data_IF_029481401712
#
_entry.id   IF_029481401712
#
_cell.length_a   1.000
_cell.length_b   1.000
_cell.length_c   1.000
_cell.angle_alpha   90.00
_cell.angle_beta   90.00
_cell.angle_gamma   90.00
#
_symmetry.space_group_name_H-M   'P 1'
#
loop_
_entity.id
_entity.type
_entity.pdbx_description
1 polymer ?
#
# COMPACT_ATOMS: atom_id res chain seq x y z
N UNK A 1 8.20 11.75 13.69
CA UNK A 1 7.42 11.07 13.27
C UNK A 1 8.17 10.23 11.71
N UNK A 2 7.54 9.30 11.81
CA UNK A 2 8.23 8.70 9.99
C UNK A 2 7.20 7.76 9.51
N UNK A 3 6.32 8.17 8.61
CA UNK A 3 5.18 7.47 8.11
C UNK A 3 5.53 6.65 7.17
N UNK A 4 5.20 6.08 6.91
CA UNK A 4 6.30 4.25 6.42
C UNK A 4 7.20 3.99 7.50
N UNK A 5 7.34 3.63 8.36
CA UNK A 5 8.66 4.14 8.75
C UNK A 5 9.23 2.61 8.95
N UNK A 6 8.33 1.29 8.86
CA UNK A 6 9.01 0.02 9.44
C UNK A 6 9.94 -0.50 8.09
N UNK A 7 9.90 -0.08 6.70
CA UNK A 7 10.86 -0.60 6.19
C UNK A 7 11.61 0.37 5.17
N UNK A 8 13.05 -0.09 4.67
CA UNK A 8 13.32 0.70 3.27
C UNK A 8 14.02 1.78 3.87
N UNK A 9 13.76 3.57 3.33
CA UNK A 9 14.37 4.29 3.56
C UNK A 9 13.59 4.78 4.74
N UNK A 10 12.19 4.34 4.92
CA UNK A 10 11.93 4.74 6.28
C UNK A 10 12.31 4.04 7.75
N UNK A 11 12.88 3.27 7.91
CA UNK A 11 13.69 2.29 8.66
C UNK A 11 14.74 2.85 9.21
N UNK A 12 15.63 3.25 7.74
CA UNK A 12 16.86 4.15 7.95
C UNK A 12 16.52 5.30 8.20
N UNK A 13 15.48 6.09 8.11
CA UNK A 13 15.18 6.85 8.85
C UNK A 13 15.11 6.96 9.99
N UNK A 14 13.95 6.35 10.83
CA UNK A 14 13.85 5.93 12.29
C UNK A 14 15.03 5.95 12.78
N UNK A 15 16.65 4.80 12.47
CA UNK A 15 17.61 4.40 12.91
C UNK A 15 18.49 5.92 12.52
N UNK A 16 17.98 7.01 11.96
CA UNK A 16 19.00 8.35 11.68
C UNK A 16 18.33 9.15 13.07
N UNK A 17 17.27 9.00 12.83
CA UNK A 17 16.30 9.62 13.83
C UNK A 17 16.92 9.51 15.69
N UNK A 18 17.13 8.17 15.86
CA UNK A 18 17.29 7.48 17.27
C UNK A 18 18.65 8.07 17.40
N UNK A 19 19.64 8.18 16.16
CA UNK A 19 21.20 8.77 16.69
C UNK A 19 21.21 10.35 16.70
N UNK A 20 20.17 10.88 16.81
CA UNK A 20 19.88 12.43 16.89
C UNK A 20 18.98 12.50 18.00
N UNK A 21 19.44 14.01 19.08
CA UNK A 21 18.52 13.96 20.39
C UNK A 21 16.93 14.28 19.99
N UNK A 22 16.35 13.39 19.62
CA UNK A 22 15.04 13.28 19.86
C UNK A 22 14.67 12.94 20.84
N UNK A 23 13.45 13.08 21.65
CA UNK A 23 13.11 12.54 22.96
C UNK A 23 12.38 11.09 22.93
N UNK A 24 11.72 11.31 21.75
CA UNK A 24 10.56 10.56 21.02
C UNK A 24 10.57 10.27 19.62
N UNK A 25 10.97 8.87 19.28
CA UNK A 25 10.47 8.83 17.78
C UNK A 25 9.14 7.84 16.93
N UNK A 26 8.26 8.14 16.65
CA UNK A 26 6.94 7.85 16.34
C UNK A 26 7.13 6.95 14.97
N UNK A 27 6.94 5.77 14.89
CA UNK A 27 6.79 5.01 13.85
C UNK A 27 5.57 4.80 13.28
N UNK A 28 4.77 5.03 12.40
CA UNK A 28 3.44 5.20 11.43
C UNK A 28 3.76 4.24 10.25
N UNK A 29 2.91 2.74 10.88
CA UNK A 29 3.34 2.49 9.51
C UNK A 29 2.20 1.20 9.37
N UNK A 30 1.77 -0.03 8.23
CA UNK A 30 1.13 -1.19 8.34
C UNK A 30 1.49 -2.00 8.84
N UNK A 31 2.67 -2.20 8.82
CA UNK A 31 4.05 -3.46 9.31
C UNK A 31 4.45 -3.06 11.14
N UNK A 32 5.09 -3.66 11.49
CA UNK A 32 5.67 -3.68 13.15
C UNK A 32 6.92 -2.92 12.44
N UNK A 33 7.96 -2.40 13.04
CA UNK A 33 8.91 -1.99 12.73
C UNK A 33 10.21 -3.28 13.27
N UNK A 34 10.92 -2.85 12.29
CA UNK A 34 12.08 -4.41 12.63
C UNK A 34 12.92 -3.39 13.87
N UNK A 35 13.24 -2.00 13.82
CA UNK A 35 13.73 -1.10 14.60
C UNK A 35 12.77 -0.57 15.76
N UNK A 36 13.15 -0.95 17.07
CA UNK A 36 12.44 -0.15 18.07
C UNK A 36 13.32 -0.06 19.47
N UNK A 37 13.00 1.21 20.40
CA UNK A 37 13.60 1.15 21.52
C UNK A 37 13.05 2.05 22.18
N UNK A 38 13.21 2.44 23.30
CA UNK A 38 12.16 2.49 25.24
C UNK A 38 11.86 4.53 24.35
N UNK A 39 12.63 4.95 23.61
CA UNK A 39 12.35 6.25 22.46
C UNK A 39 11.13 6.06 21.68
N UNK A 40 10.85 4.61 21.01
CA UNK A 40 10.13 4.96 20.32
C UNK A 40 8.17 4.29 20.40
N UNK A 41 7.62 5.44 19.73
CA UNK A 41 6.30 4.41 20.18
C UNK A 41 5.74 3.86 18.52
N UNK A 42 5.42 2.64 18.47
CA UNK A 42 4.64 1.68 16.67
C UNK A 42 3.34 2.41 16.88
N UNK A 43 2.85 3.40 15.74
CA UNK A 43 1.19 3.21 15.36
C UNK A 43 1.15 2.71 14.02
N UNK A 44 0.01 1.71 14.46
CA UNK A 44 -0.78 0.93 13.37
C UNK A 44 -1.25 1.60 12.35
N UNK A 45 -1.01 2.14 11.26
CA UNK A 45 -1.72 2.87 10.21
C UNK A 45 -1.70 2.24 9.08
N UNK A 46 -2.78 2.46 8.91
CA UNK A 46 -3.26 2.13 6.84
C UNK A 46 -3.99 3.52 6.28
N UNK A 47 -2.30 3.72 5.69
CA UNK A 47 -2.79 5.33 4.43
C UNK A 47 -4.11 4.89 3.48
N UNK A 48 -5.23 4.19 3.13
CA UNK A 48 -5.57 3.54 2.42
C UNK A 48 -7.26 4.05 3.21
N UNK A 49 -7.55 3.78 4.14
CA UNK A 49 -8.03 3.87 5.17
C UNK A 49 -8.88 4.28 6.27
N UNK A 50 -7.19 4.80 7.14
CA UNK A 50 -7.48 5.46 8.26
C UNK A 50 -7.22 7.25 8.11
N UNK A 51 -7.65 7.78 9.02
CA UNK A 51 -7.66 9.33 8.87
C UNK A 51 -6.51 9.88 9.43
N UNK A 52 -5.72 10.78 8.70
CA UNK A 52 -4.37 11.12 9.05
C UNK A 52 -4.63 12.46 10.37
N UNK A 53 -5.68 12.99 10.40
CA UNK A 53 -5.79 13.92 11.83
C UNK A 53 -5.43 13.13 13.29
N UNK A 54 -5.57 11.90 12.90
CA UNK A 54 -5.21 11.21 14.00
C UNK A 54 -4.03 11.64 14.27
N UNK A 55 -3.11 11.38 13.78
CA UNK A 55 -1.40 11.43 13.54
C UNK A 55 -1.42 13.07 14.47
N UNK A 56 -2.10 14.09 14.05
CA UNK A 56 -2.08 15.70 14.38
C UNK A 56 -2.31 15.37 15.97
N UNK A 57 -2.67 14.96 16.63
CA UNK A 57 -2.78 14.51 18.06
C UNK A 57 -2.25 14.17 18.92
N UNK A 58 -0.62 14.11 17.76
CA UNK A 58 1.01 14.45 18.79
C UNK A 58 1.02 15.62 19.21
N UNK A 59 1.41 16.85 20.24
CA UNK A 59 1.19 17.85 20.38
C UNK A 59 2.84 18.15 20.05
N UNK A 60 4.35 16.92 20.32
CA UNK A 60 5.19 17.47 20.42
C UNK A 60 5.92 16.93 18.97
N UNK A 61 5.21 16.96 18.21
CA UNK A 61 6.10 16.67 16.86
C UNK A 61 7.00 17.88 16.06
N UNK A 62 8.05 18.09 15.88
CA UNK A 62 8.75 19.42 15.38
C UNK A 62 9.31 18.53 14.04
N UNK A 63 9.29 17.47 13.51
CA UNK A 63 9.84 16.34 12.46
C UNK A 63 8.52 15.63 12.23
N UNK A 64 8.24 15.69 10.27
CA UNK A 64 7.60 14.88 9.81
C UNK A 64 8.54 14.46 8.52
N UNK A 65 8.10 13.05 8.66
CA UNK A 65 9.18 12.30 7.03
C UNK A 65 7.81 11.69 6.46
N UNK A 66 7.73 11.50 5.23
CA UNK A 66 6.70 10.59 5.03
C UNK A 66 7.49 10.07 3.70
N UNK A 67 7.97 8.47 3.83
CA UNK A 67 8.48 7.60 3.00
C UNK A 67 7.16 6.40 2.44
N UNK A 68 5.95 6.53 3.00
CA UNK A 68 4.95 5.12 2.40
C UNK A 68 4.95 5.97 1.32
N UNK A 69 5.05 4.75 0.05
CA UNK A 69 5.18 4.53 -1.55
C UNK A 69 4.80 3.40 -2.16
N UNK A 70 4.37 3.46 -3.19
CA UNK A 70 3.92 1.97 -3.75
C UNK A 70 4.01 2.20 -5.41
N UNK A 71 4.59 1.48 -6.10
CA UNK A 71 4.50 1.70 -7.77
C UNK A 71 4.60 0.22 -8.31
N UNK A 72 3.85 0.30 -9.30
CA UNK A 72 4.03 -1.24 -10.16
C UNK A 72 4.28 -0.65 -11.45
N UNK A 73 5.30 -1.61 -12.08
CA UNK A 73 6.03 -1.39 -13.21
C UNK A 73 5.48 -2.03 -14.32
N UNK A 74 4.25 -1.57 -15.24
CA UNK A 74 3.42 -2.65 -16.11
C UNK A 74 3.06 -1.40 -16.78
N UNK A 75 2.64 -2.43 -18.48
CA UNK A 75 1.93 -1.61 -18.98
C UNK A 75 0.23 -0.99 -18.62
N UNK A 76 -0.28 -0.30 -18.78
CA UNK A 76 -1.21 0.68 -18.69
C UNK A 76 -2.49 0.02 -18.40
N UNK A 77 -3.03 -0.79 -19.73
CA UNK A 77 -3.60 -1.75 -19.80
C UNK A 77 -3.90 -2.83 -18.35
N UNK A 78 -2.59 -2.90 -17.96
CA UNK A 78 -2.60 -4.38 -16.94
C UNK A 78 -2.94 -3.80 -15.90
N UNK A 79 -3.40 -2.50 -15.47
CA UNK A 79 -3.49 -2.54 -14.42
C UNK A 79 -4.81 -1.92 -13.99
N UNK A 80 -5.26 -2.56 -12.92
CA UNK A 80 -6.39 -2.36 -12.04
C UNK A 80 -7.03 -1.30 -11.69
N UNK A 81 -8.36 -0.78 -12.00
CA UNK A 81 -9.08 0.74 -11.24
C UNK A 81 -8.57 0.12 -9.96
N UNK A 82 -8.68 -0.08 -9.00
CA UNK A 82 -7.90 -0.44 -7.91
C UNK A 82 -6.39 -0.44 -7.71
N UNK A 83 -5.76 -0.56 -8.14
CA UNK A 83 -4.66 -0.24 -8.64
C UNK A 83 -4.08 0.99 -8.85
N UNK A 84 -5.14 1.50 -9.57
CA UNK A 84 -4.82 3.42 -10.15
C UNK A 84 -5.08 4.10 -8.46
N UNK A 85 -6.45 3.97 -7.86
CA UNK A 85 -6.70 4.20 -6.97
C UNK A 85 -5.63 4.13 -5.75
N UNK A 86 -5.23 3.12 -5.57
CA UNK A 86 -4.46 2.97 -4.16
C UNK A 86 -2.93 2.92 -4.30
N UNK A 87 -2.73 3.52 -5.92
CA UNK A 87 -1.43 4.24 -6.06
C UNK A 87 -1.40 5.93 -5.49
N UNK A 88 -2.53 6.54 -6.08
CA UNK A 88 -3.02 7.58 -5.76
C UNK A 88 -3.16 7.71 -4.74
N UNK A 89 -3.96 7.24 -3.88
CA UNK A 89 -4.59 7.21 -2.53
C UNK A 89 -2.84 7.30 -1.75
N UNK A 90 -2.37 6.42 -2.17
CA UNK A 90 -1.10 5.98 -1.32
C UNK A 90 -0.23 7.32 -1.28
N UNK A 91 0.13 7.42 -2.47
CA UNK A 91 1.78 8.13 -3.02
C UNK A 91 1.14 9.73 -2.55
N UNK A 92 -0.04 10.38 -3.09
CA UNK A 92 -0.61 11.47 -2.83
C UNK A 92 -1.54 11.81 -2.35
N UNK A 93 -3.17 11.26 -2.25
CA UNK A 93 -3.80 12.01 -1.63
C UNK A 93 -3.84 11.80 0.17
N UNK A 94 -3.27 10.42 0.48
CA UNK A 94 -2.74 10.09 2.28
C UNK A 94 -1.48 11.36 2.64
N UNK A 95 -0.78 11.42 1.45
CA UNK A 95 0.29 12.50 1.94
C UNK A 95 -0.05 13.75 1.93
N UNK A 96 -1.04 14.33 1.22
CA UNK A 96 -1.63 15.57 1.53
C UNK A 96 -2.24 16.08 2.72
N UNK A 97 -3.06 14.24 2.59
CA UNK A 97 -4.21 14.40 4.13
C UNK A 97 -3.27 14.18 5.56
N UNK A 98 -1.62 14.13 5.29
CA UNK A 98 -0.97 14.32 6.10
C UNK A 98 -0.27 15.81 6.62
N UNK A 99 0.32 16.28 5.22
CA UNK A 99 0.71 17.39 5.48
C UNK A 99 -0.16 18.32 5.84
N UNK A 100 -1.30 18.07 5.72
CA UNK A 100 -3.00 18.72 5.88
C UNK A 100 -3.00 19.23 7.53
N UNK A 101 -2.71 17.44 8.14
CA UNK A 101 -3.09 17.74 9.80
C UNK A 101 -1.56 18.34 10.23
N UNK A 102 -0.53 18.38 9.19
CA UNK A 102 0.56 18.74 10.04
C UNK A 102 0.61 20.23 9.84
N UNK A 103 -0.12 20.90 9.24
CA UNK A 103 -0.05 22.17 8.68
C UNK A 103 -0.06 23.55 9.74
N UNK A 104 -0.75 23.42 10.75
CA UNK A 104 -0.88 24.20 12.02
C UNK A 104 0.68 24.58 12.14
N UNK A 105 1.36 23.56 12.54
CA UNK A 105 2.90 23.40 12.98
C UNK A 105 3.83 23.79 11.97
N UNK A 106 3.21 23.53 10.24
CA UNK A 106 4.40 23.85 9.35
C UNK A 106 4.26 25.37 9.32
N UNK A 107 3.23 25.64 9.55
CA UNK A 107 2.98 27.10 9.33
C UNK A 107 3.12 28.00 10.53
N UNK A 108 3.80 27.76 11.45
CA UNK A 108 4.25 28.56 12.56
C UNK A 108 5.86 28.88 12.71
N UNK A 109 5.61 29.54 14.11
CA UNK A 109 7.28 30.32 13.84
C UNK A 109 8.01 29.52 14.72
N UNK A 110 7.74 28.02 15.07
CA UNK A 110 8.38 27.53 15.38
C UNK A 110 9.03 26.15 14.58
N UNK A 111 10.34 26.17 14.93
CA UNK A 111 10.92 25.15 13.68
C UNK A 111 9.78 23.84 13.76
N UNK A 112 10.13 23.53 12.50
CA UNK A 112 9.28 22.48 11.61
C UNK A 112 9.99 21.78 10.52
N UNK A 113 9.97 20.54 10.86
CA UNK A 113 11.49 20.01 9.37
C UNK A 113 10.17 18.62 8.99
N UNK A 114 9.97 18.80 7.89
CA UNK A 114 9.48 18.32 7.06
C UNK A 114 10.36 17.60 5.51
N UNK A 115 9.84 16.52 5.43
CA UNK A 115 10.78 15.60 4.34
C UNK A 115 9.18 14.81 3.75
N UNK A 116 9.08 14.75 2.07
CA UNK A 116 8.25 13.89 1.35
C UNK A 116 9.16 13.40 0.25
N UNK A 117 8.90 12.01 0.31
CA UNK A 117 9.31 11.05 -0.94
C UNK A 117 8.49 10.76 -2.29
N UNK A 118 9.24 12.11 -2.78
CA UNK A 118 8.51 12.28 -4.36
C UNK A 118 9.14 11.40 -5.15
N UNK A 119 9.50 11.00 -6.82
CA UNK A 119 10.60 10.23 -7.39
C UNK A 119 11.16 11.37 -8.37
N UNK A 120 12.09 11.05 -9.19
CA UNK A 120 12.51 11.23 -10.40
C UNK A 120 11.41 11.50 -11.50
N UNK A 121 10.60 10.38 -11.66
CA UNK A 121 9.43 9.28 -12.06
C UNK A 121 8.43 11.00 -11.71
N UNK A 122 8.52 11.83 -11.18
CA UNK A 122 7.01 12.95 -10.70
C UNK A 122 8.05 14.43 -11.68
N UNK A 123 9.06 14.28 -11.92
CA UNK A 123 9.52 14.80 -12.46
C UNK A 123 9.75 14.81 -14.31
N UNK A 124 10.11 13.77 -14.61
CA UNK A 124 10.14 13.74 -16.07
C UNK A 124 8.61 12.41 -16.50
N UNK A 125 8.73 12.00 -18.01
CA UNK A 125 7.48 11.03 -18.42
C UNK A 125 8.18 9.40 -18.06
N UNK A 126 7.82 9.33 -17.29
CA UNK A 126 8.17 7.33 -17.00
C UNK A 126 6.86 6.63 -17.74
N UNK A 127 7.43 5.67 -19.09
CA UNK A 127 6.24 4.60 -19.39
C UNK A 127 6.39 3.59 -18.91
N UNK A 128 5.39 2.80 -18.32
CA UNK A 128 5.16 1.97 -17.98
C UNK A 128 5.38 2.14 -16.53
N UNK A 129 5.66 2.98 -16.10
CA UNK A 129 5.33 3.58 -14.35
C UNK A 129 4.36 5.02 -14.80
N UNK A 130 3.07 4.75 -15.82
CA UNK A 130 2.44 6.53 -15.60
C UNK A 130 1.62 6.31 -14.41
N UNK A 131 0.79 5.67 -14.06
CA UNK A 131 0.21 5.43 -12.68
C UNK A 131 1.05 6.64 -11.51
N UNK A 132 2.23 5.48 -11.36
CA UNK A 132 3.13 6.15 -10.68
C UNK A 132 3.66 7.37 -10.46
N UNK A 133 3.88 7.43 -11.75
CA UNK A 133 5.16 9.19 -12.31
C UNK A 133 3.72 10.07 -12.05
N UNK A 134 2.47 9.62 -12.37
CA UNK A 134 1.72 10.61 -12.40
C UNK A 134 1.56 11.07 -11.16
N UNK A 135 0.86 10.05 -9.64
CA UNK A 135 1.07 10.25 -8.48
C UNK A 135 2.18 11.09 -8.19
N UNK A 136 3.04 11.02 -7.98
CA UNK A 136 4.44 11.98 -7.58
C UNK A 136 4.37 12.90 -8.28
N UNK A 137 4.21 13.02 -9.57
CA UNK A 137 4.08 14.76 -10.15
C UNK A 137 3.22 15.39 -9.29
N UNK A 138 2.13 14.67 -8.93
CA UNK A 138 1.28 15.75 -8.00
C UNK A 138 1.63 16.09 -7.10
N UNK A 139 2.64 14.65 -6.33
CA UNK A 139 3.78 15.24 -4.80
C UNK A 139 3.98 16.65 -5.20
N UNK A 140 5.17 16.66 -5.91
CA UNK A 140 5.84 17.44 -6.37
C UNK A 140 5.22 18.65 -7.04
N UNK A 141 4.73 19.07 -7.11
CA UNK A 141 3.60 20.22 -7.67
C UNK A 141 2.66 20.38 -6.43
N UNK A 142 2.51 19.71 -5.73
CA UNK A 142 1.91 20.18 -4.51
C UNK A 142 3.09 20.79 -3.02
N UNK A 143 3.41 20.44 -3.59
CA UNK A 143 4.99 20.69 -2.61
C UNK A 143 5.77 22.32 -2.98
N UNK A 144 6.25 22.30 -4.24
CA UNK A 144 6.41 23.46 -5.04
C UNK A 144 5.10 24.20 -4.85
N UNK A 145 4.02 24.28 -5.07
CA UNK A 145 3.10 25.11 -4.86
C UNK A 145 2.97 25.53 -3.35
N UNK A 146 2.70 24.53 -2.40
CA UNK A 146 2.75 24.87 -0.50
C UNK A 146 4.00 25.46 -0.52
N UNK A 147 5.35 25.10 -0.64
CA UNK A 147 6.48 26.32 -0.38
C UNK A 147 6.02 27.78 -0.73
N UNK A 148 5.36 28.10 -2.06
CA UNK A 148 5.59 29.44 -2.24
C UNK A 148 4.43 29.71 -1.44
N UNK A 149 3.40 29.23 -1.14
CA UNK A 149 2.62 29.48 -0.11
C UNK A 149 3.43 30.40 1.47
N UNK A 150 3.55 29.20 1.72
CA UNK A 150 4.75 29.38 2.78
C UNK A 150 5.39 30.47 3.18
N UNK A 151 6.06 30.58 1.65
CA UNK A 151 7.11 31.85 1.41
C UNK A 151 6.19 33.51 1.29
N UNK A 152 5.10 32.79 0.56
CA UNK A 152 4.33 34.17 0.43
C UNK A 152 4.01 34.87 1.70
N UNK A 153 3.40 34.12 2.67
CA UNK A 153 2.86 34.29 3.95
C UNK A 153 4.38 34.61 5.17
N UNK A 154 5.73 34.27 4.82
CA UNK A 154 6.67 34.93 5.55
C UNK A 154 7.02 33.96 7.04
N UNK A 155 6.15 32.86 6.50
CA UNK A 155 7.07 31.19 7.47
C UNK A 155 8.24 30.92 6.61
N UNK A 156 9.25 30.79 7.54
CA UNK A 156 10.65 30.19 7.44
C UNK A 156 10.41 28.48 7.17
N UNK A 157 9.33 27.66 7.59
CA UNK A 157 9.37 26.20 7.80
C UNK A 157 9.38 25.95 6.01
N UNK A 158 9.72 24.83 5.81
CA UNK A 158 9.78 24.02 4.52
C UNK A 158 9.30 22.94 4.53
N UNK A 159 8.63 22.18 3.21
CA UNK A 159 8.84 21.23 2.85
C UNK A 159 9.62 20.95 1.76
N UNK A 160 10.66 19.73 2.24
CA UNK A 160 11.59 18.77 1.53
C UNK A 160 10.76 18.40 0.45
N UNK A 161 10.75 18.09 -1.07
CA UNK A 161 10.66 17.02 -2.17
C UNK A 161 11.65 16.51 -2.64
N UNK A 162 12.12 15.50 -1.77
CA UNK A 162 13.24 14.21 -1.92
C UNK A 162 12.62 13.57 -3.31
N UNK A 163 13.29 13.72 -4.49
CA UNK A 163 13.25 12.86 -5.51
C UNK A 163 13.88 11.74 -6.24
N UNK A 164 14.21 10.96 -5.61
CA UNK A 164 15.25 10.07 -5.81
C UNK A 164 14.70 9.04 -7.19
N UNK A 165 15.50 8.51 -8.24
CA UNK A 165 15.34 7.11 -8.92
C UNK A 165 15.06 5.89 -8.06
N UNK A 166 16.32 5.23 -8.49
CA UNK A 166 16.43 3.75 -8.06
C UNK A 166 16.73 3.73 -6.42
N UNK A 167 17.03 3.38 -5.54
CA UNK A 167 17.47 2.80 -4.32
C UNK A 167 17.70 1.80 -3.68
N UNK A 168 18.65 1.25 -4.13
CA UNK A 168 19.18 0.04 -3.90
C UNK A 168 19.32 -0.51 -2.21
N UNK A 169 18.53 -1.70 -1.64
CA UNK A 169 18.55 -2.29 -0.40
C UNK A 169 17.24 -2.02 0.25
N UNK A 170 16.38 -1.87 -0.73
CA UNK A 170 14.77 -1.42 -0.09
C UNK A 170 13.42 -2.55 -0.88
N UNK A 171 13.04 -2.71 0.02
CA UNK A 171 11.67 -3.72 -0.37
C UNK A 171 11.10 -3.31 -1.86
N UNK A 172 11.21 -1.87 -2.09
CA UNK A 172 10.36 -1.31 -3.23
C UNK A 172 11.59 -1.87 -4.67
N UNK A 173 12.06 -2.28 -4.90
CA UNK A 173 12.82 -2.82 -5.65
C UNK A 173 13.54 -4.42 -5.60
N UNK A 174 12.46 -5.24 -4.40
CA UNK A 174 12.91 -6.78 -5.13
C UNK A 174 13.70 -6.56 -3.95
N UNK A 175 14.49 -6.31 -2.33
CA UNK A 175 14.90 -6.49 -1.28
C UNK A 175 14.07 -7.32 -0.60
N UNK A 176 14.24 -8.48 0.30
CA UNK A 176 13.94 -9.02 1.22
C UNK A 176 14.16 -8.22 2.66
N UNK A 177 14.67 -7.25 2.96
CA UNK A 177 15.00 -6.55 3.87
C UNK A 177 15.75 -5.12 3.66
N UNK A 178 15.85 -4.28 4.77
CA UNK A 178 16.40 -3.45 4.29
C UNK A 178 17.92 -3.27 4.57
N UNK A 179 18.85 -2.88 4.12
CA UNK A 179 20.11 -2.57 3.61
C UNK A 179 20.52 -1.30 4.12
N UNK A 180 20.68 -1.19 5.37
CA UNK A 180 21.03 -0.03 5.97
C UNK A 180 22.69 0.39 5.35
N UNK A 181 23.23 0.13 5.23
CA UNK A 181 24.81 0.52 4.26
C UNK A 181 24.78 1.16 3.43
N UNK A 182 23.46 1.03 2.62
CA UNK A 182 23.36 0.96 1.05
C UNK A 182 21.93 2.66 1.20
N UNK A 183 21.37 2.14 2.34
CA UNK A 183 20.17 3.33 2.35
C UNK A 183 20.80 4.59 3.32
N UNK A 184 21.33 4.66 4.24
CA UNK A 184 21.86 6.02 5.33
C UNK A 184 22.58 6.25 4.60
N UNK A 185 23.42 6.97 3.51
CA UNK A 185 24.16 7.71 2.75
C UNK A 185 22.97 8.62 2.44
N UNK A 186 21.94 8.31 1.56
CA UNK A 186 21.10 9.41 1.21
C UNK A 186 19.66 9.78 2.56
N UNK A 187 19.83 9.07 3.23
CA UNK A 187 18.93 9.29 4.67
C UNK A 187 19.95 11.09 5.18
N UNK A 188 21.10 10.43 5.36
CA UNK A 188 21.83 11.51 6.00
C UNK A 188 21.51 12.96 4.97
N UNK A 189 21.82 12.66 4.01
CA UNK A 189 21.80 14.02 2.54
C UNK A 189 20.00 14.65 3.28
N UNK A 190 19.16 13.67 2.82
CA UNK A 190 18.07 14.00 3.12
C UNK A 190 17.60 14.77 4.14
N UNK A 191 18.61 14.69 5.39
CA UNK A 191 18.38 15.03 6.65
C UNK A 191 19.25 16.39 6.87
N UNK A 192 20.26 16.75 6.02
CA UNK A 192 20.84 17.48 6.21
C UNK A 192 20.22 18.56 4.96
N UNK A 193 19.86 18.47 4.13
CA UNK A 193 19.00 19.04 2.93
C UNK A 193 17.61 19.81 3.68
N UNK A 194 16.76 18.56 4.68
CA UNK A 194 16.06 19.07 5.32
C UNK A 194 16.27 20.14 6.37
N UNK A 195 16.79 20.04 7.36
CA UNK A 195 17.61 21.15 8.12
C UNK A 195 17.86 22.38 7.71
N UNK A 196 18.50 22.49 6.12
CA UNK A 196 18.78 23.39 5.66
C UNK A 196 17.44 24.20 4.69
N UNK A 197 16.54 23.59 5.28
CA UNK A 197 15.26 24.42 4.94
C UNK A 197 15.43 24.09 2.94
N UNK A 198 16.06 23.55 2.04
CA UNK A 198 16.14 22.83 0.86
C UNK A 198 14.54 22.55 0.81
N UNK A 199 14.08 22.94 -0.71
CA UNK A 199 12.58 22.79 -1.28
C UNK A 199 12.58 21.24 -2.24
N UNK A 200 13.64 21.00 -2.84
CA UNK A 200 13.70 20.12 -3.76
C UNK A 200 15.09 19.45 -3.09
N UNK A 201 15.41 17.72 -3.19
CA UNK A 201 16.51 17.67 -3.64
C UNK A 201 16.28 16.32 -4.15
N UNK A 202 17.42 16.04 -5.12
CA UNK A 202 17.60 15.11 -6.21
C UNK A 202 19.16 14.63 -5.96
N UNK A 203 18.42 13.31 -5.39
CA UNK A 203 20.13 12.34 -5.04
C UNK A 203 20.84 12.10 -6.40
N UNK A 204 21.82 11.57 -6.26
CA UNK A 204 22.87 11.48 -7.90
C UNK A 204 22.90 12.79 -8.66
N UNK A 205 22.83 13.77 -8.33
CA UNK A 205 22.94 14.55 -9.69
C UNK A 205 23.23 14.95 -11.09
N UNK A 206 24.75 13.72 -11.02
CA UNK A 206 25.38 13.78 -12.10
C UNK A 206 24.77 13.38 -12.97
N UNK A 207 24.00 12.09 -12.03
CA UNK A 207 23.08 11.20 -13.22
C UNK A 207 21.51 11.51 -13.74
N UNK A 208 20.85 12.33 -12.75
CA UNK A 208 19.68 13.16 -13.00
C UNK A 208 19.37 14.05 -13.28
N UNK A 209 20.88 15.26 -13.39
CA UNK A 209 20.66 16.26 -14.63
C UNK A 209 20.48 15.75 -15.73
N UNK A 210 21.55 14.78 -16.65
CA UNK A 210 21.40 14.97 -17.94
C UNK A 210 19.89 14.39 -17.87
N UNK A 211 19.26 13.42 -17.52
CA UNK A 211 18.04 12.68 -17.37
C UNK A 211 16.67 13.82 -17.56
N UNK A 212 17.10 14.84 -16.89
CA UNK A 212 16.42 16.17 -16.62
C UNK A 212 16.64 16.80 -17.95
N UNK A 213 17.60 17.21 -18.78
CA UNK A 213 18.05 17.85 -19.29
C UNK A 213 17.54 17.18 -21.14
N UNK A 214 17.66 15.73 -21.25
CA UNK A 214 17.19 15.01 -22.07
C UNK A 214 15.44 15.39 -22.09
N UNK A 215 14.99 15.08 -20.81
CA UNK A 215 13.41 15.04 -21.01
C UNK A 215 13.19 16.47 -21.52
N UNK A 216 13.70 17.73 -21.27
CA UNK A 216 13.38 19.38 -21.21
C UNK A 216 13.62 19.23 -22.86
N UNK A 217 14.64 18.65 -23.37
CA UNK A 217 14.67 18.62 -24.61
C UNK A 217 13.87 17.91 -26.03
N UNK A 218 13.54 17.36 -25.22
CA UNK A 218 12.42 16.47 -25.76
C UNK A 218 11.44 15.61 -25.66
N UNK A 219 10.59 15.62 -24.78
CA UNK A 219 9.92 14.51 -23.90
C UNK A 219 9.73 13.19 -24.78
N UNK A 220 8.74 13.52 -25.95
CA UNK A 220 8.37 12.48 -26.86
C UNK A 220 9.61 11.28 -27.12
N UNK A 221 10.72 11.68 -27.71
CA UNK A 221 11.96 11.35 -27.90
C UNK A 221 12.40 10.19 -26.03
N UNK A 222 12.55 11.16 -25.29
CA UNK A 222 12.90 10.70 -23.88
C UNK A 222 12.05 9.11 -23.68
N UNK A 223 10.31 9.61 -23.68
CA UNK A 223 10.09 8.65 -23.20
C UNK A 223 9.97 7.75 -24.17
N UNK A 224 10.34 7.32 -25.45
CA UNK A 224 10.22 6.26 -26.49
C UNK A 224 11.49 5.63 -25.61
N UNK A 225 12.68 6.30 -25.42
CA UNK A 225 14.11 5.62 -24.89
C UNK A 225 13.81 4.84 -23.40
N UNK A 226 13.16 5.67 -22.65
CA UNK A 226 12.24 5.11 -21.15
C UNK A 226 11.29 3.68 -21.25
N UNK A 227 10.76 3.79 -22.71
CA UNK A 227 9.95 2.36 -22.47
C UNK A 227 11.02 1.63 -23.15
N UNK A 228 11.67 1.67 -23.99
CA UNK A 228 12.86 0.88 -24.87
C UNK A 228 13.27 0.31 -23.76
N UNK A 229 14.01 1.30 -23.11
CA UNK A 229 15.11 1.02 -21.84
C UNK A 229 14.59 0.22 -20.77
N UNK A 230 13.31 0.23 -20.32
CA UNK A 230 12.63 -0.69 -19.62
C UNK A 230 12.22 -2.56 -19.81
N UNK A 231 11.70 -2.00 -21.47
CA UNK A 231 11.41 -3.85 -21.67
C UNK A 231 12.55 -4.31 -22.15
N UNK A 232 13.85 -3.62 -22.38
CA UNK A 232 15.11 -4.31 -22.26
C UNK A 232 15.62 -4.88 -21.12
N UNK A 233 15.20 -4.00 -19.97
CA UNK A 233 15.57 -4.39 -18.90
C UNK A 233 14.55 -5.75 -18.18
N UNK A 234 13.13 -5.56 -18.29
CA UNK A 234 12.38 -6.07 -17.54
C UNK A 234 11.66 -7.02 -18.58
N UNK A 235 11.34 -8.60 -17.98
CA UNK A 235 10.15 -9.01 -18.62
C UNK A 235 9.02 -8.80 -18.71
N UNK A 236 8.73 -7.98 -18.73
CA UNK A 236 7.41 -7.23 -18.85
C UNK A 236 6.50 -7.91 -19.93
N UNK A 237 5.38 -8.63 -20.01
CA UNK A 237 4.31 -9.17 -21.08
C UNK A 237 3.44 -8.21 -21.27
N UNK A 238 3.06 -7.69 -22.59
CA UNK A 238 2.49 -6.96 -22.99
C UNK A 238 0.65 -7.14 -23.20
N UNK A 239 0.47 -8.26 -22.83
CA UNK A 239 -0.91 -8.95 -22.90
C UNK A 239 -1.76 -8.72 -21.70
N UNK A 240 -2.80 -7.92 -21.92
CA UNK A 240 -3.73 -7.86 -20.63
C UNK A 240 -3.88 -9.30 -20.08
N UNK A 241 -3.41 -9.84 -19.02
CA UNK A 241 -3.91 -10.94 -18.11
C UNK A 241 -5.28 -10.70 -17.13
N UNK A 242 -6.35 -10.97 -17.69
CA UNK A 242 -7.46 -10.96 -16.23
C UNK A 242 -6.93 -11.38 -15.29
N UNK A 243 -7.05 -10.27 -14.22
CA UNK A 243 -6.17 -11.15 -12.68
C UNK A 243 -8.09 -11.48 -11.82
N UNK A 244 -7.52 -12.81 -11.83
CA UNK A 244 -8.67 -13.84 -11.64
C UNK A 244 -8.67 -14.07 -9.89
N UNK A 245 -9.55 -13.89 -9.00
CA UNK A 245 -9.38 -13.73 -7.68
C UNK A 245 -10.54 -14.56 -6.87
N UNK A 246 -9.91 -15.83 -6.26
CA UNK A 246 -10.71 -16.75 -6.08
C UNK A 246 -10.98 -16.92 -4.09
N UNK A 247 -12.23 -16.41 -3.78
CA UNK A 247 -12.74 -17.10 -2.54
C UNK A 247 -13.56 -17.80 -1.73
N UNK A 248 -13.32 -18.69 -0.94
CA UNK A 248 -14.32 -19.82 -0.44
C UNK A 248 -15.30 -19.33 0.93
N UNK A 249 -16.17 -19.72 1.04
CA UNK A 249 -16.88 -19.42 2.30
C UNK A 249 -18.12 -20.40 2.71
N UNK A 250 -18.82 -20.59 3.64
CA UNK A 250 -19.85 -21.09 3.65
C UNK A 250 -21.45 -20.44 3.22
N UNK A 251 -20.73 -18.79 3.57
CA UNK A 251 -22.07 -18.17 3.74
C UNK A 251 -23.32 -17.73 3.70
N UNK A 252 -23.40 -18.92 5.16
CA UNK A 252 -24.76 -19.07 5.57
C UNK A 252 -24.63 -17.70 6.38
N UNK A 253 -26.38 -17.82 7.03
CA UNK A 253 -26.53 -16.55 7.82
C UNK A 253 -26.10 -15.21 6.66
N UNK A 254 -26.16 -14.47 5.36
CA UNK A 254 -25.62 -14.01 4.85
C UNK A 254 -25.80 -12.53 5.81
N UNK A 255 -24.57 -11.70 5.96
CA UNK A 255 -24.63 -10.39 6.61
C UNK A 255 -23.46 -9.85 5.83
N UNK A 256 -23.61 -8.31 6.65
CA UNK A 256 -22.24 -7.29 6.27
C UNK A 256 -20.86 -7.80 6.36
N UNK A 257 -20.54 -8.91 7.21
CA UNK A 257 -19.04 -9.27 7.37
C UNK A 257 -18.49 -10.42 6.00
N UNK A 258 -20.16 -11.02 5.46
CA UNK A 258 -19.47 -12.01 4.00
C UNK A 258 -19.45 -10.30 2.97
N UNK A 259 -20.45 -9.52 3.31
CA UNK A 259 -20.57 -8.56 2.16
C UNK A 259 -19.23 -7.82 1.95
N UNK A 260 -18.95 -7.56 3.47
CA UNK A 260 -16.97 -6.79 3.09
C UNK A 260 -15.75 -6.99 2.47
N UNK A 261 -16.13 -8.86 2.90
CA UNK A 261 -15.09 -9.74 2.44
C UNK A 261 -15.12 -9.69 1.25
N UNK A 262 -15.94 -10.09 0.15
CA UNK A 262 -16.62 -9.92 -0.83
C UNK A 262 -15.98 -8.80 -1.77
N UNK A 263 -16.33 -7.59 -1.14
CA UNK A 263 -16.27 -6.01 -1.41
C UNK A 263 -15.02 -5.85 -1.54
N UNK A 264 -14.21 -6.25 -0.53
CA UNK A 264 -12.60 -6.71 -0.57
C UNK A 264 -12.12 -7.07 -1.10
N UNK A 265 -11.76 -8.37 -1.72
CA UNK A 265 -11.82 -9.31 -2.59
C UNK A 265 -11.89 -8.35 -4.31
N UNK A 266 -13.13 -7.87 -4.30
CA UNK A 266 -12.76 -7.48 -5.59
C UNK A 266 -12.02 -6.00 -6.00
N UNK A 267 -11.85 -5.57 -4.64
CA UNK A 267 -10.55 -4.67 -4.83
C UNK A 267 -9.42 -4.99 -5.53
N UNK A 268 -8.74 -6.31 -5.29
CA UNK A 268 -7.64 -7.08 -6.16
C UNK A 268 -8.17 -7.73 -7.51
N UNK A 269 -8.92 -7.74 -7.59
CA UNK A 269 -9.07 -8.73 -8.85
C UNK A 269 -10.26 -7.98 -10.28
N UNK A 270 -9.80 -8.45 -11.09
CA UNK A 270 -10.96 -8.06 -12.59
C UNK A 270 -11.95 -9.08 -12.42
N UNK A 271 -12.20 -10.27 -12.07
CA UNK A 271 -12.83 -11.39 -11.94
C UNK A 271 -13.08 -12.02 -10.41
N UNK A 272 -13.47 -11.70 -10.00
CA UNK A 272 -14.27 -12.60 -9.11
C UNK A 272 -14.69 -13.74 -8.77
N UNK A 273 -14.08 -14.64 -8.49
CA UNK A 273 -14.80 -16.20 -8.37
C UNK A 273 -15.27 -16.52 -7.08
N UNK A 274 -16.30 -16.62 -6.44
CA UNK A 274 -16.37 -17.23 -5.25
C UNK A 274 -17.29 -18.90 -5.11
N UNK A 275 -16.13 -19.43 -4.36
CA UNK A 275 -16.57 -20.98 -3.84
C UNK A 275 -17.20 -20.93 -2.71
N UNK A 276 -18.69 -21.54 -3.15
CA UNK A 276 -19.95 -21.95 -1.81
C UNK A 276 -19.65 -23.02 -1.11
N UNK A 277 -19.28 -23.50 0.13
CA UNK A 277 -19.26 -24.89 0.62
C UNK A 277 -20.66 -25.44 0.25
N UNK A 278 -20.20 -26.98 -0.20
CA UNK A 278 -21.81 -27.70 0.08
C UNK A 278 -21.99 -28.05 1.51
N UNK A 279 -21.27 -28.08 2.65
CA UNK A 279 -21.68 -28.56 3.99
C UNK A 279 -20.81 -27.64 5.07
N UNK A 280 -21.41 -27.64 5.69
CA UNK A 280 -20.32 -27.19 7.11
C UNK A 280 -19.81 -28.14 8.05
N UNK A 281 -19.35 -29.12 7.33
CA UNK A 281 -18.59 -30.20 8.12
C UNK A 281 -17.20 -30.19 8.64
N UNK A 282 -16.46 -28.78 8.08
CA UNK A 282 -15.22 -28.53 8.39
C UNK A 282 -15.13 -27.86 9.46
N UNK A 283 -15.95 -27.04 9.65
CA UNK A 283 -16.52 -26.31 11.19
C UNK A 283 -17.23 -27.04 12.25
N UNK A 284 -17.47 -28.15 12.34
CA UNK A 284 -18.72 -29.29 12.57
C UNK A 284 -20.47 -28.37 12.71
N UNK A 285 -20.26 -27.38 12.00
CA UNK A 285 -21.73 -26.48 12.00
C UNK A 285 -22.53 -27.06 10.67
N UNK A 286 -23.85 -27.17 11.08
CA UNK A 286 -25.06 -27.26 10.47
C UNK A 286 -25.36 -25.90 9.37
N UNK A 287 -25.61 -25.95 8.18
CA UNK A 287 -25.44 -24.74 7.57
C UNK A 287 -27.34 -24.84 7.36
N UNK A 288 -27.98 -23.34 7.49
CA UNK A 288 -29.15 -23.52 7.71
C UNK A 288 -29.90 -22.93 6.55
N UNK A 289 -29.00 -21.98 5.82
CA UNK A 289 -29.77 -21.81 4.13
C UNK A 289 -29.11 -22.75 3.44
N UNK A 290 -30.13 -23.22 2.67
CA UNK A 290 -29.56 -24.18 1.51
C UNK A 290 -28.67 -24.04 0.40
N UNK A 291 -28.33 -24.65 -0.07
CA UNK A 291 -27.04 -24.56 -0.96
C UNK A 291 -26.62 -23.29 -2.15
N UNK A 292 -27.99 -24.47 -2.94
CA UNK A 292 -28.59 -22.91 -4.40
C UNK A 292 -29.07 -21.41 -3.98
N UNK A 293 -29.64 -21.72 -2.09
CA UNK A 293 -29.96 -20.48 -1.81
C UNK A 293 -28.91 -19.62 -1.51
N UNK A 294 -27.89 -20.46 -0.79
CA UNK A 294 -26.28 -19.04 -0.86
C UNK A 294 -26.06 -19.10 -1.67
N UNK A 295 -26.13 -19.83 -3.50
CA UNK A 295 -24.99 -19.78 -4.60
C UNK A 295 -26.16 -18.23 -5.17
N UNK A 296 -27.80 -18.35 -5.07
CA UNK A 296 -27.98 -16.95 -5.66
C UNK A 296 -28.19 -16.13 -4.70
N UNK A 297 -27.64 -15.78 -3.16
CA UNK A 297 -27.65 -14.76 -2.94
C UNK A 297 -25.70 -14.15 -3.25
N UNK A 298 -25.29 -15.00 -3.20
CA UNK A 298 -23.79 -14.83 -3.38
C UNK A 298 -23.87 -13.96 -4.72
N UNK A 299 -24.22 -14.53 -6.14
CA UNK A 299 -24.75 -14.29 -7.26
C UNK A 299 -25.45 -12.76 -7.80
N UNK A 300 -26.13 -12.53 -6.74
CA UNK A 300 -26.75 -11.55 -6.76
C UNK A 300 -25.88 -9.82 -5.92
N UNK A 301 -24.78 -10.16 -5.51
CA UNK A 301 -23.99 -9.68 -4.84
C UNK A 301 -23.04 -9.12 -6.07
N UNK A 302 -22.98 -7.18 -6.17
CA UNK A 302 -22.51 -6.83 -7.15
C UNK A 302 -20.96 -6.84 -7.60
N UNK A 303 -20.31 -7.61 -6.75
CA UNK A 303 -18.78 -7.55 -6.38
C UNK A 303 -17.79 -8.83 -6.73
N UNK A 304 -19.24 -9.99 -6.93
CA UNK A 304 -18.92 -10.93 -7.66
C UNK A 304 -19.26 -11.51 -8.85
N UNK A 305 -18.50 -11.75 -9.48
CA UNK A 305 -18.82 -12.13 -11.02
C UNK A 305 -18.92 -13.93 -11.63
N UNK A 306 -18.62 -14.35 -10.57
CA UNK A 306 -18.68 -16.07 -10.99
C UNK A 306 -18.84 -16.55 -9.47
N UNK A 307 -20.39 -17.68 -9.34
CA UNK A 307 -20.46 -18.39 -8.48
C UNK A 307 -19.94 -19.91 -8.65
N UNK A 308 -19.39 -20.56 -7.86
CA UNK A 308 -19.43 -21.93 -7.88
C UNK A 308 -19.33 -22.61 -7.09
N UNK A 309 -19.41 -24.34 -6.87
CA UNK A 309 -19.23 -24.53 -6.07
C UNK A 309 -18.21 -24.96 -5.85
N UNK A 310 -17.95 -25.04 -3.72
CA UNK A 310 -16.58 -25.12 -3.93
C UNK A 310 -15.58 -26.37 -4.22
N UNK A 311 -14.67 -26.98 -4.75
CA UNK A 311 -13.88 -28.27 -4.62
C UNK A 311 -13.82 -28.24 -3.25
N UNK A 312 -12.57 -29.84 -3.05
CA UNK A 312 -12.61 -30.66 -1.83
C UNK A 312 -11.39 -29.59 -0.92
N UNK A 313 -10.86 -28.95 -1.69
CA UNK A 313 -9.33 -27.59 -1.37
C UNK A 313 -9.46 -26.73 -2.33
N UNK A 314 -9.09 -25.50 -1.79
CA UNK A 314 -8.43 -24.70 -2.46
C UNK A 314 -7.47 -24.44 -3.46
N UNK A 315 -6.44 -25.11 -3.41
CA UNK A 315 -5.36 -26.63 -4.18
C UNK A 315 -6.28 -27.14 -5.36
N UNK A 316 -7.24 -27.84 -5.37
CA UNK A 316 -7.96 -28.19 -6.38
C UNK A 316 -8.79 -27.38 -7.28
N UNK A 317 -9.28 -27.02 -6.49
CA UNK A 317 -9.95 -25.46 -7.36
C UNK A 317 -8.46 -24.62 -8.02
N UNK A 318 -7.57 -24.39 -7.79
CA UNK A 318 -6.44 -23.92 -8.92
C UNK A 318 -6.29 -24.78 -10.24
N UNK A 319 -6.78 -25.80 -10.39
CA UNK A 319 -6.32 -26.82 -11.34
C UNK A 319 -7.07 -26.60 -12.41
N UNK A 320 -8.55 -26.26 -11.83
CA UNK A 320 -9.53 -25.82 -13.28
C UNK A 320 -9.46 -24.17 -13.34
N UNK A 321 -9.31 -23.49 -12.09
CA UNK A 321 -9.58 -21.97 -12.37
C UNK A 321 -8.45 -21.21 -12.94
N UNK A 322 -7.17 -21.84 -12.18
CA UNK A 322 -5.50 -21.25 -12.56
C UNK A 322 -5.92 -19.41 -12.01
N UNK A 323 -6.37 -18.89 -10.81
CA UNK A 323 -6.38 -17.65 -10.16
C UNK A 323 -5.68 -17.17 -9.50
N UNK A 324 -5.12 -16.14 -9.78
CA UNK A 324 -3.54 -14.91 -9.38
C UNK A 324 -4.34 -14.99 -7.77
N UNK A 325 -5.17 -14.69 -6.87
CA UNK A 325 -5.37 -14.15 -6.00
C UNK A 325 -6.33 -15.15 -4.94
N UNK A 326 -6.03 -15.67 -4.07
CA UNK A 326 -6.91 -16.39 -2.85
C UNK A 326 -7.37 -15.72 -1.77
N UNK A 327 -8.21 -15.69 -1.43
CA UNK A 327 -8.60 -14.41 -0.56
C UNK A 327 -9.47 -14.81 0.91
N UNK A 328 -8.58 -15.00 1.74
CA UNK A 328 -9.44 -15.87 3.00
C UNK A 328 -8.95 -14.64 4.47
N UNK A 329 -9.71 -15.16 5.11
CA UNK A 329 -9.92 -14.39 6.35
C UNK A 329 -8.59 -14.34 7.43
N UNK A 330 -8.02 -14.00 8.17
CA UNK A 330 -6.91 -13.60 8.73
C UNK A 330 -6.61 -14.33 10.22
N UNK A 331 -7.73 -14.97 10.37
CA UNK A 331 -7.74 -16.67 11.59
C UNK A 331 -7.20 -17.77 10.76
N UNK A 332 -7.46 -17.77 9.50
CA UNK A 332 -6.22 -18.90 9.03
C UNK A 332 -5.11 -18.94 8.95
N UNK A 333 -4.60 -17.87 9.12
CA UNK A 333 -2.73 -16.91 8.85
C UNK A 333 -1.68 -17.98 9.88
N UNK A 334 -0.78 -18.86 9.33
CA UNK A 334 -0.37 -19.46 10.64
C UNK A 334 -0.99 -21.17 10.65
N UNK A 335 -1.66 -21.16 10.42
CA UNK A 335 -2.31 -22.70 10.29
C UNK A 335 -1.62 -23.48 9.26
N UNK A 336 -1.11 -24.90 9.72
CA UNK A 336 -0.71 -25.54 8.71
C UNK A 336 -0.89 -25.70 7.39
N UNK A 337 -2.58 -26.36 6.98
CA UNK A 337 -3.07 -25.73 5.87
C UNK A 337 -2.88 -24.67 5.00
N UNK A 338 -2.16 -23.64 5.75
CA UNK A 338 -2.34 -22.15 5.13
C UNK A 338 -0.88 -21.72 4.98
N UNK A 339 0.11 -21.95 5.98
CA UNK A 339 1.42 -22.58 5.84
C UNK A 339 1.72 -23.28 4.06
N UNK A 340 1.21 -24.38 4.39
CA UNK A 340 1.27 -25.34 2.80
C UNK A 340 0.87 -25.04 1.88
N UNK A 341 -0.12 -24.39 1.83
CA UNK A 341 -0.68 -23.26 0.49
C UNK A 341 0.51 -22.36 0.15
N UNK A 342 0.92 -21.74 0.88
CA UNK A 342 1.93 -20.30 0.78
C UNK A 342 2.94 -21.38 -0.13
N UNK A 343 3.59 -22.52 0.64
CA UNK A 343 4.52 -23.46 -0.26
C UNK A 343 4.25 -23.46 -1.47
N UNK A 344 2.51 -23.56 -1.54
CA UNK A 344 2.56 -24.61 -3.22
C UNK A 344 2.47 -23.58 -4.35
N UNK A 345 1.12 -22.57 -3.53
CA UNK A 345 0.91 -21.74 -4.46
C UNK A 345 1.74 -20.27 -5.03
N UNK A 346 2.69 -19.85 -3.60
CA UNK A 346 3.82 -18.32 -4.43
C UNK A 346 4.96 -18.74 -5.46
N UNK A 347 4.96 -20.27 -5.21
CA UNK A 347 6.10 -20.56 -6.63
C UNK A 347 5.38 -20.54 -8.09
N UNK A 348 3.84 -20.68 -8.09
CA UNK A 348 2.62 -20.64 -9.36
C UNK A 348 2.69 -19.12 -9.40
N UNK A 349 2.67 -18.13 -9.11
CA UNK A 349 2.47 -16.43 -8.76
C UNK A 349 1.29 -16.11 -8.47
N UNK A 350 0.48 -16.78 -7.57
CA UNK A 350 -0.55 -16.66 -6.65
C UNK A 350 -0.34 -16.20 -5.41
N UNK A 351 -0.63 -15.06 -4.78
CA UNK A 351 -0.87 -14.20 -3.80
C UNK A 351 -1.86 -14.21 -3.31
N UNK A 352 -1.51 -14.93 -1.78
CA UNK A 352 -2.49 -15.63 -0.53
C UNK A 352 -2.68 -14.05 0.26
N UNK A 353 -4.22 -13.76 -0.08
CA UNK A 353 -4.58 -12.31 1.13
C UNK A 353 -5.14 -12.59 2.62
N UNK A 354 -4.83 -12.54 3.19
CA UNK A 354 -5.62 -12.45 4.44
C UNK A 354 -6.32 -10.99 4.60
N UNK A 355 -7.13 -11.22 4.96
CA UNK A 355 -8.34 -10.30 5.38
C UNK A 355 -8.39 -10.01 6.59
N UNK A 356 -8.46 -9.11 7.92
CA UNK A 356 -8.56 -8.51 9.18
C UNK A 356 -10.17 -9.76 9.35
N UNK A 357 -10.70 -10.25 10.60
CA UNK A 357 -11.36 -10.51 10.81
C UNK A 357 -12.62 -9.34 11.24
N UNK A 358 -13.65 -9.44 10.63
CA UNK A 358 -14.49 -8.46 10.87
C UNK A 358 -15.46 -8.77 12.73
N UNK A 359 -15.44 -7.67 13.35
CA UNK A 359 -15.83 -8.75 14.72
C UNK A 359 -17.13 -7.46 14.92
N UNK A 360 -17.87 -7.04 13.86
CA UNK A 360 -19.39 -6.43 14.19
C UNK A 360 -20.48 -7.38 14.10
N UNK A 361 -20.47 -8.78 12.97
CA UNK A 361 -21.92 -9.64 13.25
C UNK A 361 -20.98 -10.86 12.34
N UNK A 362 -21.16 -11.81 13.40
CA UNK A 362 -20.71 -13.32 12.40
C UNK A 362 -21.86 -14.16 12.84
N UNK A 363 -22.25 -15.14 11.83
CA UNK A 363 -23.41 -16.22 12.30
C UNK A 363 -23.73 -17.07 13.38
N UNK A 364 -21.98 -17.10 14.24
CA UNK A 364 -21.72 -17.74 15.29
C UNK A 364 -22.99 -17.19 16.54
N UNK A 365 -22.65 -15.64 17.12
CA UNK A 365 -23.47 -14.65 17.04
C UNK A 365 -25.24 -14.26 16.82
N UNK A 366 -25.12 -14.73 15.48
CA UNK A 366 -26.70 -14.76 14.93
C UNK A 366 -27.46 -15.75 15.64
N UNK A 367 -26.42 -16.83 15.64
CA UNK A 367 -26.94 -18.16 16.13
C UNK A 367 -27.34 -18.04 17.14
N UNK A 368 -26.53 -17.84 18.56
CA UNK A 368 -26.78 -17.97 19.83
C UNK A 368 -27.36 -16.55 19.89
N UNK A 369 -27.81 -15.79 19.68
CA UNK A 369 -29.10 -14.38 19.95
C UNK A 369 -30.54 -15.08 19.65
N UNK A 370 -30.22 -16.15 18.33
CA UNK A 370 -31.74 -16.52 18.15
C UNK A 370 -31.86 -17.90 18.62
N UNK A 371 -31.35 -18.54 19.19
CA UNK A 371 -31.41 -19.30 20.40
C UNK A 371 -31.89 -19.14 21.97
N UNK A 372 -31.26 -18.49 22.01
CA UNK A 372 -31.47 -17.54 23.83
C UNK A 372 -32.58 -16.83 23.46
N UNK A 373 -32.85 -16.57 22.65
CA UNK A 373 -34.24 -15.76 22.81
C UNK A 373 -36.21 -16.79 22.13
N UNK A 374 -35.92 -17.95 22.24
CA UNK A 374 -36.57 -18.78 22.44
C UNK A 374 -37.02 -19.40 24.02
N UNK A 375 -37.85 -18.24 24.67
CA UNK A 375 -38.28 -18.38 25.86
C UNK A 375 -39.73 -18.05 25.54
#
# INVERSE_FOLDING_TARGET
>A
MVVGGSNGLGAATVKKLLSQNYEKVYIVDMSEPSITSENTDFIRFNLINDNPQILAQFDNVNTLIVTAGVGRLDYFQNLTNNEIETSFQINAVSLIKTIKAFYNKINSNNDFYCAVISSIAGLVSSPLYSVYSASKAAVSKFVEALNAELEGQNVKNRILSVCPGFIDGTKFHGGDSTNFDLVMPLVDEIFEKMINRETQFIPNPEVYQNVLERYHQNPQKFGLESYNYKLEKNNIESKPKTKIGYLTGSFDLFHIGHLNLLRRAKQYCDYLIVGVHTDGSHKGKELFIPLDQRMEIIKGIKYVDEVVECSQSDLDAYDDIKYDFLFVGSDYKGTERFNHYEEVLNPLGVKIIYFPYTTATNSTQIREKITKNKK
#
